data_IF_882848538380
#
_entry.id   IF_882848538380
#
_cell.length_a   1.000
_cell.length_b   1.000
_cell.length_c   1.000
_cell.angle_alpha   90.00
_cell.angle_beta   90.00
_cell.angle_gamma   90.00
#
_symmetry.space_group_name_H-M   'P 1'
#
loop_
_entity.id
_entity.type
_entity.pdbx_description
1 polymer ?
#
# COMPACT_ATOMS: atom_id res chain seq x y z
N UNK A 1 -9.85 -23.41 -13.28
CA UNK A 1 -9.18 -22.99 -12.87
C UNK A 1 -8.66 -23.58 -11.76
N UNK A 2 -7.63 -23.88 -11.58
CA UNK A 2 -7.33 -25.20 -10.45
C UNK A 2 -7.17 -24.61 -8.95
N UNK A 3 -7.10 -25.48 -7.79
CA UNK A 3 -7.53 -25.25 -6.60
C UNK A 3 -6.04 -24.24 -5.99
N UNK A 4 -5.33 -24.43 -6.50
CA UNK A 4 -3.52 -23.42 -6.81
C UNK A 4 -3.81 -22.36 -6.74
N UNK A 5 -4.26 -21.84 -7.86
CA UNK A 5 -4.77 -20.34 -8.36
C UNK A 5 -5.42 -19.51 -6.66
N UNK A 6 -6.30 -19.82 -6.70
CA UNK A 6 -7.27 -18.90 -5.83
C UNK A 6 -6.04 -19.47 -4.03
N UNK A 7 -5.41 -20.25 -4.02
CA UNK A 7 -4.47 -20.20 -2.71
C UNK A 7 -3.64 -19.05 -3.21
N UNK A 8 -2.91 -18.65 -3.84
CA UNK A 8 -2.07 -17.59 -4.71
C UNK A 8 -2.71 -16.21 -4.33
N UNK A 9 -4.02 -16.00 -4.93
CA UNK A 9 -4.63 -14.83 -4.66
C UNK A 9 -4.85 -14.60 -3.58
N UNK A 10 -5.73 -15.57 -2.12
CA UNK A 10 -5.59 -15.25 -1.27
C UNK A 10 -4.05 -14.75 -0.30
N UNK A 11 -3.14 -15.43 -1.05
CA UNK A 11 -1.26 -14.66 -0.33
C UNK A 11 -1.40 -12.98 -0.91
N UNK A 12 -1.60 -13.24 -2.11
CA UNK A 12 -1.17 -11.82 -2.55
C UNK A 12 -2.15 -10.81 -1.88
N UNK A 13 -3.14 -11.35 -1.81
CA UNK A 13 -4.40 -10.05 -1.48
C UNK A 13 -4.04 -9.61 0.12
N UNK A 14 -3.36 -11.02 1.17
CA UNK A 14 -3.06 -10.89 2.27
C UNK A 14 -1.90 -9.88 2.16
N UNK A 15 -0.89 -10.12 1.35
CA UNK A 15 0.19 -9.06 0.93
C UNK A 15 0.14 -8.08 0.86
N UNK A 16 -0.73 -7.43 0.31
CA UNK A 16 -1.52 -6.39 -0.27
C UNK A 16 -2.37 -5.53 1.12
N UNK A 17 -2.71 -6.00 2.16
CA UNK A 17 -3.40 -5.51 3.04
C UNK A 17 -2.58 -5.27 4.01
N UNK A 18 -1.65 -5.91 4.73
CA UNK A 18 -0.68 -5.79 5.25
C UNK A 18 0.53 -4.83 4.71
N UNK A 19 1.01 -4.85 4.02
CA UNK A 19 1.81 -3.48 2.73
C UNK A 19 0.90 -2.06 3.34
N UNK A 20 -0.28 -2.37 2.02
CA UNK A 20 -0.86 -1.09 2.58
C UNK A 20 -0.91 -0.71 3.82
N UNK A 21 -1.51 -1.58 5.10
CA UNK A 21 -1.61 -1.23 6.31
C UNK A 21 0.20 -0.31 6.30
N UNK A 22 0.81 -1.49 6.26
CA UNK A 22 2.03 -0.46 6.94
C UNK A 22 2.63 0.62 6.35
N UNK A 23 2.79 0.70 5.13
CA UNK A 23 2.47 1.92 4.26
C UNK A 23 1.63 3.08 4.78
N UNK A 24 0.88 2.93 5.48
CA UNK A 24 -0.55 4.30 5.63
C UNK A 24 0.30 4.24 7.18
N UNK A 25 0.84 3.35 8.23
CA UNK A 25 1.18 3.74 9.25
C UNK A 25 3.03 4.71 9.15
N UNK A 26 3.31 3.71 8.41
CA UNK A 26 5.17 4.59 8.16
C UNK A 26 5.01 5.94 7.58
N UNK A 27 3.96 6.26 6.81
CA UNK A 27 3.93 7.11 5.70
C UNK A 27 4.69 8.43 6.53
N UNK A 28 4.37 8.96 8.01
CA UNK A 28 4.92 10.26 8.43
C UNK A 28 6.50 9.83 8.26
N UNK A 29 7.21 8.69 8.96
CA UNK A 29 8.38 8.58 9.06
C UNK A 29 8.98 8.65 7.75
N UNK A 30 8.74 8.41 6.63
CA UNK A 30 9.14 8.32 5.69
C UNK A 30 9.04 9.76 5.03
N UNK A 31 7.94 10.43 5.10
CA UNK A 31 7.92 11.50 4.59
C UNK A 31 9.10 12.64 5.48
N UNK A 32 9.33 12.35 6.66
CA UNK A 32 10.54 13.28 7.56
C UNK A 32 11.66 12.42 6.71
N UNK A 33 11.73 11.17 6.68
CA UNK A 33 13.22 10.96 5.89
C UNK A 33 13.80 11.17 4.72
N UNK A 34 12.39 11.18 3.98
CA UNK A 34 13.00 12.08 2.41
C UNK A 34 13.21 13.62 2.44
N UNK A 35 12.73 14.26 3.91
CA UNK A 35 12.66 15.54 3.61
C UNK A 35 13.99 15.87 4.29
N UNK A 36 14.29 15.63 5.33
CA UNK A 36 16.00 15.03 5.97
C UNK A 36 16.75 14.99 5.17
N UNK A 37 17.02 13.57 4.19
CA UNK A 37 17.38 13.24 2.73
C UNK A 37 18.06 14.26 2.28
N UNK A 38 16.86 15.53 1.69
CA UNK A 38 16.79 15.95 0.65
C UNK A 38 17.25 17.67 1.38
N UNK A 39 17.46 17.87 2.90
CA UNK A 39 17.72 18.82 3.45
C UNK A 39 19.27 18.58 3.63
N UNK A 40 19.66 17.16 3.70
CA UNK A 40 21.54 17.01 4.06
C UNK A 40 22.17 17.14 2.61
N UNK A 41 21.30 16.88 1.08
CA UNK A 41 21.79 16.83 0.22
C UNK A 41 22.09 18.66 -0.36
N UNK A 42 22.16 19.38 0.21
CA UNK A 42 21.88 21.01 -0.16
C UNK A 42 22.95 21.07 0.32
N UNK A 43 24.36 21.87 -1.15
CA UNK A 43 25.02 22.61 -0.39
C UNK A 43 25.07 23.76 0.20
N UNK A 44 23.67 24.85 -0.19
CA UNK A 44 23.46 25.93 0.40
C UNK A 44 23.14 25.90 1.84
N UNK A 45 23.42 26.48 3.01
CA UNK A 45 23.20 26.51 4.30
C UNK A 45 22.05 27.14 4.84
N UNK A 46 20.93 28.07 3.87
CA UNK A 46 19.75 28.12 3.36
C UNK A 46 18.52 27.69 3.70
N UNK A 47 18.52 26.69 4.69
CA UNK A 47 17.25 26.08 4.51
C UNK A 47 15.82 26.67 4.43
N UNK A 48 15.26 26.45 3.46
CA UNK A 48 13.99 26.54 2.84
C UNK A 48 13.06 25.55 3.63
N UNK A 49 12.49 26.25 5.27
CA UNK A 49 11.76 25.50 5.54
C UNK A 49 10.08 25.18 5.40
N UNK A 50 9.64 25.93 4.27
CA UNK A 50 8.12 25.91 3.73
C UNK A 50 8.54 24.85 2.41
N UNK A 51 9.40 24.85 1.79
CA UNK A 51 9.65 23.71 1.29
C UNK A 51 9.99 22.60 1.64
N UNK A 52 11.18 22.24 2.56
CA UNK A 52 11.56 21.04 3.22
C UNK A 52 9.86 20.64 3.66
N UNK A 53 8.82 21.60 4.42
CA UNK A 53 7.70 20.83 4.95
C UNK A 53 6.48 20.46 3.79
N UNK A 54 6.69 21.58 2.64
CA UNK A 54 6.03 20.96 1.86
C UNK A 54 6.20 19.81 0.91
N UNK A 55 7.35 19.62 0.95
CA UNK A 55 7.72 17.76 0.55
C UNK A 55 7.83 17.18 1.27
N UNK A 56 8.15 17.14 2.51
CA UNK A 56 7.35 16.23 3.16
C UNK A 56 6.10 15.86 3.51
N UNK A 57 5.08 16.51 3.52
CA UNK A 57 3.60 16.57 3.14
C UNK A 57 3.50 15.97 1.97
N UNK A 58 3.88 16.04 1.01
CA UNK A 58 3.77 15.39 -0.13
C UNK A 58 3.99 14.12 -0.20
N UNK A 59 5.27 13.94 -0.05
CA UNK A 59 5.29 11.94 0.46
C UNK A 59 4.55 11.32 1.38
N UNK A 60 4.57 11.92 2.58
CA UNK A 60 3.40 11.52 3.43
C UNK A 60 2.10 11.08 2.99
N UNK A 61 1.58 11.88 2.29
CA UNK A 61 -0.05 12.11 1.65
C UNK A 61 0.42 11.02 0.57
N UNK A 62 1.42 11.02 -0.64
CA UNK A 62 1.42 10.26 -1.22
C UNK A 62 1.66 8.68 -0.92
N UNK A 63 2.10 8.08 0.33
CA UNK A 63 2.66 6.96 0.85
C UNK A 63 0.87 6.62 1.85
N UNK A 64 0.25 7.72 2.09
CA UNK A 64 -1.14 7.16 2.59
C UNK A 64 -2.15 6.29 1.51
N UNK A 65 -2.02 7.77 0.40
CA UNK A 65 -2.64 7.06 -0.80
C UNK A 65 -2.67 5.97 -1.12
N UNK A 66 -1.77 5.78 -1.50
CA UNK A 66 -0.76 4.14 -2.13
C UNK A 66 -0.97 2.76 -0.98
N UNK A 67 -1.06 3.31 0.12
CA UNK A 67 -1.71 2.43 1.02
C UNK A 67 -2.65 1.97 1.48
N UNK A 68 -3.55 3.01 1.32
CA UNK A 68 -5.00 3.09 1.53
C UNK A 68 -5.41 2.64 -0.24
N UNK A 69 -5.04 2.92 -1.15
CA UNK A 69 -5.10 1.88 -2.68
C UNK A 69 -4.47 0.53 -2.30
N UNK A 70 -3.97 0.09 -1.86
CA UNK A 70 -3.19 -1.22 -1.84
C UNK A 70 -4.41 -2.10 -0.96
N UNK A 71 -4.46 -1.31 0.18
CA UNK A 71 -5.18 -2.11 1.12
C UNK A 71 -6.83 -1.99 0.71
N UNK A 72 -7.63 -1.06 0.17
CA UNK A 72 -8.86 -1.28 -0.75
C UNK A 72 -8.55 -2.71 -1.78
N UNK A 73 -7.90 -2.28 -2.80
CA UNK A 73 -7.57 -3.60 -3.88
C UNK A 73 -7.19 -4.95 -3.34
N UNK A 74 -6.89 -5.20 -2.01
CA UNK A 74 -6.53 -6.36 -1.18
C UNK A 74 -7.53 -6.97 -0.15
N UNK A 75 -8.70 -5.81 0.19
CA UNK A 75 -9.91 -6.25 0.31
C UNK A 75 -10.67 -6.54 -0.57
N UNK A 76 -10.53 -6.21 -1.68
CA UNK A 76 -11.74 -6.40 -2.66
C UNK A 76 -11.38 -7.66 -3.65
N UNK A 77 -9.91 -8.21 -3.74
CA UNK A 77 -9.61 -9.55 -4.33
C UNK A 77 -10.07 -10.49 -3.67
N UNK A 78 -9.55 -10.52 -2.16
CA UNK A 78 -10.09 -11.00 -1.17
C UNK A 78 -11.81 -11.65 -1.37
N UNK A 79 -12.40 -10.74 -1.26
CA UNK A 79 -13.63 -10.48 -1.78
C UNK A 79 -14.08 -11.62 -2.95
N UNK A 80 -13.88 -10.95 -3.71
CA UNK A 80 -13.97 -11.29 -5.30
C UNK A 80 -13.77 -13.04 -5.06
N UNK A 81 -12.08 -13.44 -4.63
CA UNK A 81 -11.68 -14.95 -4.65
C UNK A 81 -12.47 -15.64 -4.23
N UNK A 82 -13.00 -14.87 -2.85
CA UNK A 82 -14.07 -15.65 -1.67
C UNK A 82 -15.22 -16.34 -2.35
N UNK A 83 -15.80 -15.24 -3.64
CA UNK A 83 -17.54 -15.85 -4.05
C UNK A 83 -16.41 -16.17 -5.00
N UNK A 84 -15.92 -16.40 -6.15
CA UNK A 84 -16.05 -16.73 -7.28
C UNK A 84 -15.49 -18.52 -6.84
N UNK A 85 -14.52 -18.38 -5.47
CA UNK A 85 -13.81 -20.08 -5.55
C UNK A 85 -15.35 -20.72 -4.40
N UNK A 86 -16.57 -19.83 -4.00
CA UNK A 86 -17.76 -20.97 -3.46
C UNK A 86 -18.69 -20.82 -4.76
N UNK A 87 -18.54 -19.92 -5.83
CA UNK A 87 -19.44 -20.20 -6.76
C UNK A 87 -19.11 -21.54 -7.98
N UNK A 88 -17.71 -21.53 -7.79
CA UNK A 88 -16.71 -22.74 -8.57
C UNK A 88 -17.14 -24.06 -8.21
N UNK A 89 -17.07 -23.96 -6.65
CA UNK A 89 -17.61 -25.33 -6.10
C UNK A 89 -18.71 -26.25 -6.31
N UNK A 90 -19.61 -24.67 -5.59
CA UNK A 90 -21.33 -25.61 -5.91
C UNK A 90 -21.72 -25.54 -7.22
N UNK A 91 -20.95 -26.14 -8.46
CA UNK A 91 -21.27 -26.02 -10.05
C UNK A 91 -20.24 -27.17 -10.23
N UNK A 92 -19.76 -27.57 -9.48
CA UNK A 92 -18.84 -29.13 -9.20
C UNK A 92 -19.44 -30.26 -8.37
N UNK A 93 -20.59 -29.68 -7.49
CA UNK A 93 -21.05 -30.91 -6.51
C UNK A 93 -22.72 -30.86 -7.30
N UNK A 94 -22.97 -30.05 -8.50
CA UNK A 94 -24.25 -30.47 -9.39
C UNK A 94 -23.82 -31.30 -10.47
#
# INVERSE_FOLDING_TARGET
MSKTNYIELYILSGVLIVVGILLMFKSYSMGVEISDEWLANREDDIGDTVKYMSLGQFYQNNFVFIGRTLFVFGLVVSIVTFFVSNLTKDKAEQ
#
